data_IF_121490085827
#
_entry.id   IF_121490085827
#
_cell.length_a   1.000
_cell.length_b   1.000
_cell.length_c   1.000
_cell.angle_alpha   90.00
_cell.angle_beta   90.00
_cell.angle_gamma   90.00
#
_symmetry.space_group_name_H-M   'P 1'
#
loop_
_entity.id
_entity.type
_entity.pdbx_description
1 polymer ?
#
# COMPACT_ATOMS: atom_id res chain seq x y z
N UNK A 1 -22.30 -3.94 -0.80
CA UNK A 1 -21.10 -3.45 -0.38
C UNK A 1 -20.07 -4.93 -0.15
N UNK A 2 -20.24 -5.99 0.21
CA UNK A 2 -19.33 -7.54 0.09
C UNK A 2 -18.93 -7.66 -1.55
N UNK A 3 -20.14 -7.34 -2.27
CA UNK A 3 -19.28 -7.20 -3.55
C UNK A 3 -18.47 -6.27 -4.09
N UNK A 4 -18.30 -5.05 -3.64
CA UNK A 4 -17.26 -4.12 -4.04
C UNK A 4 -15.96 -4.77 -3.59
N UNK A 5 -15.92 -5.50 -2.53
CA UNK A 5 -14.53 -5.96 -1.68
C UNK A 5 -13.90 -7.11 -2.75
N UNK A 6 -15.05 -8.03 -3.15
CA UNK A 6 -14.84 -9.17 -3.72
C UNK A 6 -14.54 -8.59 -5.51
N UNK A 7 -15.35 -7.42 -5.72
CA UNK A 7 -14.98 -6.80 -6.99
C UNK A 7 -13.29 -6.10 -6.76
N UNK A 8 -13.06 -5.50 -6.03
CA UNK A 8 -11.54 -4.91 -5.74
C UNK A 8 -10.58 -5.78 -6.10
N UNK A 9 -10.76 -6.97 -5.16
CA UNK A 9 -10.00 -8.25 -5.59
C UNK A 9 -10.12 -9.26 -6.79
N UNK A 10 -10.98 -8.95 -6.88
CA UNK A 10 -10.53 -9.63 -8.77
C UNK A 10 -10.24 -8.64 -10.03
N UNK A 11 -10.41 -7.18 -9.62
CA UNK A 11 -9.54 -6.27 -10.42
C UNK A 11 -8.15 -6.58 -10.21
N UNK A 12 -7.17 -6.19 -8.68
CA UNK A 12 -6.45 -6.48 -8.09
C UNK A 12 -5.54 -7.91 -9.08
N UNK A 13 -6.33 -8.82 -9.22
CA UNK A 13 -5.94 -10.19 -9.53
C UNK A 13 -5.64 -10.06 -11.29
N UNK A 14 -6.13 -9.25 -11.99
CA UNK A 14 -5.60 -9.11 -13.43
C UNK A 14 -4.53 -8.32 -13.54
N UNK A 15 -4.06 -7.39 -11.89
CA UNK A 15 -3.22 -6.65 -12.13
C UNK A 15 -3.53 -5.32 -12.50
N UNK A 16 -4.64 -4.68 -12.40
CA UNK A 16 -4.59 -3.29 -12.90
C UNK A 16 -4.09 -2.15 -11.87
N UNK A 17 -3.09 -1.97 -13.39
CA UNK A 17 -2.72 -0.12 -13.05
C UNK A 17 -3.06 0.60 -11.99
N UNK A 18 -4.44 0.78 -11.96
CA UNK A 18 -5.48 2.01 -10.71
C UNK A 18 -6.49 0.84 -10.68
N UNK A 19 -7.02 1.34 -9.40
CA UNK A 19 -8.51 1.01 -9.06
C UNK A 19 -9.29 2.08 -8.33
N UNK A 20 -10.40 2.70 -9.11
CA UNK A 20 -11.06 3.55 -8.23
C UNK A 20 -12.39 3.54 -7.95
N UNK A 21 -12.87 4.01 -6.88
CA UNK A 21 -14.30 3.52 -6.05
C UNK A 21 -15.00 4.57 -5.93
N UNK A 22 -15.74 5.42 -6.82
CA UNK A 22 -16.18 6.54 -6.35
C UNK A 22 -17.90 6.72 -6.28
N UNK A 23 -18.53 7.51 -5.54
CA UNK A 23 -19.34 7.73 -5.30
C UNK A 23 -19.99 7.99 -6.17
N UNK A 24 -21.48 7.62 -6.55
CA UNK A 24 -22.46 8.02 -7.30
C UNK A 24 -23.33 9.46 -7.48
N UNK A 25 -23.04 10.43 -8.71
CA UNK A 25 -23.17 11.55 -8.54
C UNK A 25 -24.56 11.89 -9.36
N UNK A 26 -25.66 12.65 -8.89
CA UNK A 26 -27.34 12.81 -9.63
C UNK A 26 -26.72 13.88 -10.19
N UNK A 27 -26.18 14.20 -10.84
CA UNK A 27 -26.32 15.58 -11.82
C UNK A 27 -27.77 16.41 -12.01
N UNK A 28 -27.93 17.21 -12.55
CA UNK A 28 -28.60 18.39 -12.55
C UNK A 28 -29.08 17.74 -13.83
N UNK A 29 -30.43 17.69 -14.53
CA UNK A 29 -30.72 17.47 -15.78
C UNK A 29 -30.63 16.10 -16.45
N UNK A 30 -30.06 14.78 -15.74
CA UNK A 30 -30.22 13.57 -16.15
C UNK A 30 -31.14 12.72 -15.58
N UNK A 31 -31.20 11.71 -16.92
CA UNK A 31 -32.72 10.74 -16.07
C UNK A 31 -32.80 9.72 -14.70
N UNK A 32 -31.60 10.21 -14.17
CA UNK A 32 -31.13 9.06 -13.62
C UNK A 32 -31.92 10.03 -12.21
N UNK A 33 -31.66 11.17 -11.96
CA UNK A 33 -32.42 12.66 -10.62
C UNK A 33 -33.66 12.40 -11.58
N UNK A 34 -34.07 12.71 -12.43
CA UNK A 34 -35.75 12.74 -12.54
C UNK A 34 -35.95 11.11 -11.85
N UNK A 35 -35.82 10.45 -12.19
CA UNK A 35 -36.23 8.90 -11.65
C UNK A 35 -35.86 8.52 -9.94
N UNK A 36 -34.97 9.50 -9.65
CA UNK A 36 -34.50 9.02 -8.27
C UNK A 36 -35.73 8.36 -7.30
N UNK A 37 -36.47 9.13 -6.84
CA UNK A 37 -37.42 8.68 -6.17
C UNK A 37 -38.06 7.57 -6.95
N UNK A 38 -38.51 7.29 -8.07
CA UNK A 38 -38.71 5.63 -8.29
C UNK A 38 -37.56 4.92 -8.29
N UNK A 39 -36.72 5.21 -8.74
CA UNK A 39 -35.26 4.05 -7.81
C UNK A 39 -34.77 3.97 -6.30
N UNK A 40 -35.60 4.56 -5.62
CA UNK A 40 -35.42 4.47 -4.43
C UNK A 40 -34.11 4.83 -3.91
N UNK A 41 -33.51 6.25 -4.89
CA UNK A 41 -32.27 7.04 -4.34
C UNK A 41 -32.29 8.02 -3.86
N UNK A 42 -31.71 8.53 -2.59
CA UNK A 42 -31.96 9.45 -1.99
C UNK A 42 -30.27 9.91 -2.19
N UNK A 43 -30.31 11.83 -2.52
CA UNK A 43 -29.04 12.21 -3.08
C UNK A 43 -28.89 13.46 -2.29
N UNK A 44 -27.93 14.32 -1.76
CA UNK A 44 -27.58 15.55 -1.69
C UNK A 44 -28.26 16.67 -2.89
N UNK A 45 -29.11 17.47 -2.34
CA UNK A 45 -29.16 18.01 -3.33
C UNK A 45 -28.80 18.86 -3.91
N UNK A 46 -27.87 19.49 -3.27
CA UNK A 46 -26.49 19.96 -2.99
C UNK A 46 -25.03 19.98 -3.66
N UNK A 47 -24.25 20.27 -4.56
CA UNK A 47 -23.41 19.39 -5.38
C UNK A 47 -22.24 19.39 -3.55
N UNK A 48 -21.33 18.38 -4.36
CA UNK A 48 -21.28 17.73 -5.44
C UNK A 48 -22.59 16.54 -6.11
N UNK A 49 -23.79 16.41 -5.27
CA UNK A 49 -24.98 15.85 -5.58
C UNK A 49 -24.65 14.11 -5.27
N UNK A 50 -23.89 14.07 -4.21
CA UNK A 50 -24.01 12.13 -4.12
C UNK A 50 -25.07 11.75 -3.75
N UNK A 51 -25.00 10.37 -4.02
CA UNK A 51 -26.18 9.26 -3.30
C UNK A 51 -25.91 9.05 -1.99
N UNK A 52 -26.69 9.72 -1.28
CA UNK A 52 -26.62 9.51 0.72
C UNK A 52 -26.99 7.83 0.43
N UNK A 53 -28.06 7.09 0.36
CA UNK A 53 -28.63 5.69 0.10
C UNK A 53 -29.10 5.29 -1.00
N UNK A 54 -29.59 3.97 -0.98
CA UNK A 54 -30.78 3.42 -2.40
C UNK A 54 -31.39 2.56 -1.62
N UNK A 55 -32.22 1.53 -2.44
CA UNK A 55 -32.72 0.94 -1.17
C UNK A 55 -32.15 -0.56 -0.96
N UNK A 56 -30.96 -0.94 -2.06
CA UNK A 56 -30.12 -1.90 -1.57
C UNK A 56 -28.80 -1.26 -1.11
N UNK A 57 -28.52 0.12 -0.56
CA UNK A 57 -27.18 0.08 0.02
C UNK A 57 -27.60 1.32 1.09
N UNK A 58 -27.28 1.11 2.61
CA UNK A 58 -27.76 2.25 3.82
C UNK A 58 -26.47 3.18 3.40
N UNK A 59 -26.72 4.27 4.41
CA UNK A 59 -25.64 5.44 4.37
C UNK A 59 -24.05 4.59 5.07
N UNK A 60 -24.18 3.95 6.31
CA UNK A 60 -23.29 3.18 6.95
C UNK A 60 -21.91 2.33 5.83
N UNK A 61 -22.92 1.51 4.63
CA UNK A 61 -22.43 0.98 3.65
C UNK A 61 -22.11 1.92 2.47
N UNK A 62 -22.19 3.33 2.16
CA UNK A 62 -21.85 4.18 1.26
C UNK A 62 -20.51 4.68 1.97
N UNK A 63 -20.50 4.61 3.88
CA UNK A 63 -19.48 5.43 3.98
C UNK A 63 -18.72 4.08 3.97
N UNK A 64 -18.77 3.04 4.78
CA UNK A 64 -17.31 2.25 4.42
C UNK A 64 -16.90 1.96 2.87
N UNK A 65 -17.77 2.24 1.67
CA UNK A 65 -17.10 1.98 0.44
C UNK A 65 -16.36 3.31 0.28
N UNK A 66 -16.82 4.23 0.76
CA UNK A 66 -16.01 5.80 0.59
C UNK A 66 -14.37 5.36 1.24
N UNK A 67 -14.73 4.71 2.92
CA UNK A 67 -13.31 4.49 3.24
C UNK A 67 -12.16 3.24 2.82
N UNK A 68 -12.77 2.58 1.86
CA UNK A 68 -12.03 1.41 0.94
C UNK A 68 -11.86 2.26 -0.21
N UNK A 69 -12.57 2.73 -0.44
CA UNK A 69 -11.70 4.09 -1.70
C UNK A 69 -10.25 4.90 -1.47
N UNK A 70 -10.75 5.25 -0.17
CA UNK A 70 -9.05 5.92 0.59
C UNK A 70 -8.08 5.01 0.72
N UNK A 71 -8.43 3.81 1.44
CA UNK A 71 -7.49 2.82 1.50
C UNK A 71 -6.93 2.32 0.24
N UNK A 72 -7.40 2.25 -1.06
CA UNK A 72 -7.35 1.96 -2.72
C UNK A 72 -6.37 2.93 -2.49
N UNK A 73 -6.49 4.42 -2.57
CA UNK A 73 -5.99 5.27 -3.09
C UNK A 73 -4.18 5.82 -2.29
N UNK A 74 -4.64 4.91 -1.03
CA UNK A 74 -3.34 5.49 -0.09
C UNK A 74 -2.85 4.17 -0.60
N UNK A 75 -2.56 3.14 -1.06
CA UNK A 75 -1.75 1.98 -0.78
C UNK A 75 -1.52 1.06 -2.00
N UNK A 76 -3.19 0.91 -2.75
CA UNK A 76 -3.35 0.37 -3.69
C UNK A 76 -2.67 1.75 -5.19
N UNK A 77 -3.08 2.92 -4.89
CA UNK A 77 -3.02 3.62 -5.98
C UNK A 77 -1.89 4.16 -6.11
N UNK A 78 -1.32 3.71 -5.00
CA UNK A 78 0.26 4.77 -4.59
C UNK A 78 1.31 3.70 -4.90
N UNK A 79 2.11 4.28 -6.60
CA UNK A 79 3.34 3.01 -6.73
C UNK A 79 4.07 2.87 -5.84
N UNK A 80 4.42 3.40 -4.57
CA UNK A 80 5.97 3.26 -3.38
C UNK A 80 4.93 1.18 -2.82
N UNK A 81 3.53 1.63 -2.87
CA UNK A 81 2.71 0.51 -2.04
C UNK A 81 2.53 -0.26 -2.69
N UNK A 82 2.13 -0.34 -4.16
CA UNK A 82 1.17 -0.72 -4.93
C UNK A 82 1.44 -2.59 -4.83
N UNK A 83 2.91 -2.63 -5.17
CA UNK A 83 2.65 -3.98 -5.51
C UNK A 83 2.97 -5.65 -4.42
N UNK A 84 2.85 -4.91 -3.02
CA UNK A 84 2.48 -5.27 -1.89
C UNK A 84 1.64 -5.73 -1.28
N UNK A 85 0.46 -4.53 -1.34
CA UNK A 85 -0.67 -3.84 -1.44
C UNK A 85 -1.30 -4.83 -2.60
N UNK A 86 -1.16 -5.12 -3.48
CA UNK A 86 -1.98 -6.09 -4.49
C UNK A 86 -1.50 -7.10 -4.22
N UNK A 87 -0.23 -7.87 -3.88
CA UNK A 87 -0.18 -9.29 -3.24
C UNK A 87 -1.17 -9.43 -2.46
N UNK A 88 -1.32 -8.98 -1.24
CA UNK A 88 -1.75 -8.94 -0.35
C UNK A 88 -3.20 -8.90 -0.31
N UNK A 89 -3.98 -8.47 -1.21
CA UNK A 89 -5.21 -7.98 -1.47
C UNK A 89 -5.67 -9.51 -2.48
N UNK A 90 -4.97 -10.35 -3.30
CA UNK A 90 -4.96 -11.39 -3.88
C UNK A 90 -4.86 -12.83 -3.06
N UNK A 91 -3.36 -12.63 -1.94
CA UNK A 91 -3.39 -13.88 -1.54
C UNK A 91 -3.76 -14.32 -0.03
N UNK A 92 -4.39 -12.55 0.15
CA UNK A 92 -5.09 -12.64 1.69
C UNK A 92 -6.26 -12.14 1.50
N UNK A 93 -7.66 -13.06 1.49
CA UNK A 93 -9.32 -12.95 0.93
C UNK A 93 -9.38 -12.20 2.06
N UNK A 94 -9.41 -11.83 3.54
CA UNK A 94 -9.51 -11.05 4.15
C UNK A 94 -8.75 -9.85 4.55
N UNK A 95 -7.69 -9.30 3.83
CA UNK A 95 -6.94 -8.36 3.72
C UNK A 95 -7.48 -6.79 4.01
N UNK A 96 -8.62 -6.64 3.16
CA UNK A 96 -9.01 -5.42 2.56
C UNK A 96 -10.00 -4.93 4.12
N UNK A 97 -10.59 -6.01 4.54
CA UNK A 97 -11.76 -6.16 5.34
C UNK A 97 -10.41 -5.74 6.48
N UNK A 98 -9.59 -6.61 7.51
CA UNK A 98 -8.54 -6.45 8.46
C UNK A 98 -7.95 -5.13 8.12
N UNK A 99 -7.46 -4.58 7.02
CA UNK A 99 -6.57 -2.82 6.59
C UNK A 99 -7.80 -1.83 7.02
N UNK A 100 -8.78 -2.04 6.61
CA UNK A 100 -9.85 -1.38 7.14
C UNK A 100 -10.22 -0.86 8.43
N UNK A 101 -10.58 -2.38 9.23
CA UNK A 101 -10.89 -2.00 10.33
C UNK A 101 -9.37 -1.64 11.35
N UNK A 102 -8.42 -1.85 10.76
CA UNK A 102 -6.96 -0.97 11.34
C UNK A 102 -6.87 -0.07 11.38
N UNK A 103 -6.98 0.42 9.99
CA UNK A 103 -6.95 2.06 9.64
C UNK A 103 -7.87 2.70 10.36
N UNK A 104 -9.44 2.12 10.79
CA UNK A 104 -10.23 3.16 11.81
C UNK A 104 -9.55 2.83 12.77
N UNK A 105 -9.26 1.95 13.47
CA UNK A 105 -8.87 1.72 14.68
C UNK A 105 -7.55 2.86 15.28
N UNK A 106 -6.98 2.91 14.34
CA UNK A 106 -5.59 4.52 14.37
C UNK A 106 -6.45 5.82 14.02
N UNK A 107 -7.94 5.79 14.00
CA UNK A 107 -8.88 7.13 13.62
C UNK A 107 -7.94 7.26 11.97
N UNK A 108 -7.24 6.63 11.31
CA UNK A 108 -6.92 7.66 10.22
C UNK A 108 -7.39 7.18 8.81
N UNK A 109 -8.29 6.21 8.80
CA UNK A 109 -9.15 5.54 7.46
C UNK A 109 -9.73 6.63 6.39
N UNK A 110 -9.79 8.00 7.44
CA UNK A 110 -9.83 9.23 6.08
C UNK A 110 -9.31 10.14 6.44
N UNK A 111 -8.19 10.40 6.72
CA UNK A 111 -7.13 11.63 7.14
C UNK A 111 -5.84 11.35 5.86
N UNK A 112 -5.24 12.39 5.57
CA UNK A 112 -4.48 12.50 4.90
C UNK A 112 -3.18 12.60 5.19
N UNK A 113 -2.87 11.68 4.56
CA UNK A 113 -1.28 10.59 5.03
C UNK A 113 0.04 10.82 3.94
N UNK A 114 0.93 11.27 4.71
CA UNK A 114 2.35 11.15 4.33
C UNK A 114 2.74 9.87 3.59
N UNK A 115 3.29 10.08 2.47
CA UNK A 115 3.76 8.47 2.23
C UNK A 115 4.59 7.69 3.05
N UNK A 116 5.27 8.16 3.50
CA UNK A 116 6.44 7.35 4.93
C UNK A 116 5.39 6.77 5.88
N UNK A 117 4.26 8.05 6.08
CA UNK A 117 3.32 7.18 7.40
C UNK A 117 2.33 6.25 6.77
N UNK A 118 2.41 5.96 5.50
CA UNK A 118 1.05 4.86 5.28
C UNK A 118 2.26 3.65 5.22
N UNK A 119 4.33 3.85 5.15
CA UNK A 119 4.82 2.56 5.27
C UNK A 119 4.66 2.03 5.75
N UNK A 120 4.86 2.72 7.36
CA UNK A 120 5.00 2.52 8.46
C UNK A 120 3.43 1.84 8.95
N UNK A 121 2.51 2.25 9.20
CA UNK A 121 1.12 1.76 8.40
C UNK A 121 1.72 0.37 7.90
N UNK A 122 1.68 -0.22 6.81
CA UNK A 122 1.43 -1.33 6.39
C UNK A 122 2.24 -1.95 6.48
N UNK A 123 3.90 -1.50 7.12
CA UNK A 123 4.55 -2.64 7.58
C UNK A 123 4.02 -3.06 9.14
N UNK A 124 3.50 -2.38 10.08
CA UNK A 124 3.39 -2.53 11.62
C UNK A 124 2.06 -3.84 11.06
N UNK A 125 0.94 -3.18 10.07
CA UNK A 125 0.34 -4.17 9.86
C UNK A 125 0.30 -5.54 9.77
N UNK A 126 1.50 -5.77 8.41
CA UNK A 126 1.89 -6.66 7.99
C UNK A 126 2.30 -7.61 9.07
N UNK A 127 3.08 -7.34 9.96
CA UNK A 127 4.08 -7.59 11.30
C UNK A 127 3.19 -7.90 12.16
N UNK A 128 2.06 -7.45 12.41
CA UNK A 128 0.72 -7.64 13.46
C UNK A 128 -0.12 -9.20 12.22
N UNK A 129 -0.51 -8.84 11.47
CA UNK A 129 -1.87 -9.67 10.89
C UNK A 129 -1.05 -10.57 10.16
N UNK A 130 0.04 -10.48 9.62
CA UNK A 130 0.76 -11.55 8.22
C UNK A 130 2.09 -11.15 8.32
N UNK A 131 2.84 -11.67 9.39
CA UNK A 131 4.68 -11.67 9.78
C UNK A 131 4.76 -12.54 9.05
N UNK A 132 4.89 -12.98 7.76
CA UNK A 132 5.11 -13.79 6.75
C UNK A 132 5.53 -12.96 5.52
N UNK A 133 4.99 -11.78 5.41
CA UNK A 133 5.14 -10.68 4.92
C UNK A 133 5.76 -9.16 5.17
N UNK A 134 6.22 -9.57 6.71
CA UNK A 134 7.00 -8.81 7.34
C UNK A 134 8.83 -7.79 6.61
N UNK A 135 9.24 -9.16 6.06
CA UNK A 135 10.33 -9.13 5.45
C UNK A 135 10.27 -8.16 3.95
N UNK A 136 8.82 -8.81 3.11
CA UNK A 136 8.23 -7.86 2.30
C UNK A 136 8.10 -6.66 2.57
N UNK A 137 7.31 -6.00 3.80
CA UNK A 137 7.27 -4.76 3.95
C UNK A 137 8.33 -3.87 4.19
N UNK A 138 9.60 -4.58 4.39
CA UNK A 138 10.30 -3.87 4.55
C UNK A 138 11.11 -3.94 3.18
N UNK A 139 11.57 -4.57 2.67
CA UNK A 139 11.78 -4.67 1.50
C UNK A 139 11.39 -3.63 0.55
N UNK A 140 9.95 -3.26 0.28
CA UNK A 140 9.28 -2.35 -0.15
C UNK A 140 9.19 -1.16 0.00
N UNK A 141 9.61 -1.00 1.51
CA UNK A 141 10.65 0.65 2.08
C UNK A 141 11.43 0.54 0.97
N UNK A 142 12.77 -0.39 0.93
CA UNK A 142 14.02 0.10 0.85
C UNK A 142 14.20 0.79 -0.66
N UNK A 143 12.92 -0.40 -0.99
CA UNK A 143 12.71 -0.60 -2.78
C UNK A 143 12.34 1.13 -3.45
N UNK A 144 11.01 1.32 -2.35
CA UNK A 144 10.42 2.76 -2.73
C UNK A 144 11.35 4.34 -2.17
N UNK A 145 12.78 4.23 -1.98
CA UNK A 145 13.20 5.18 -1.94
C UNK A 145 12.87 5.68 -0.75
N UNK A 146 11.87 5.14 0.27
CA UNK A 146 12.26 5.77 1.90
C UNK A 146 13.45 6.11 2.93
N UNK A 147 13.32 6.86 3.24
CA UNK A 147 14.21 7.41 4.42
C UNK A 147 14.62 5.97 5.28
N UNK A 148 15.82 5.48 5.11
CA UNK A 148 16.15 4.57 5.65
C UNK A 148 16.39 5.00 7.08
N UNK A 149 16.72 6.29 7.66
CA UNK A 149 16.68 6.73 9.35
C UNK A 149 15.35 6.49 9.62
N UNK A 150 14.56 6.35 9.29
CA UNK A 150 12.87 6.48 9.71
C UNK A 150 12.25 5.02 9.10
N UNK A 151 12.86 4.20 9.09
CA UNK A 151 12.36 2.76 8.43
C UNK A 151 11.23 2.19 9.85
N UNK A 152 10.76 1.62 9.86
CA UNK A 152 9.74 0.44 10.68
C UNK A 152 10.87 -1.00 11.41
N UNK A 153 11.63 -1.68 10.64
CA UNK A 153 12.10 -2.47 10.87
C UNK A 153 13.76 -2.18 11.61
N UNK A 154 13.75 -3.06 12.14
CA UNK A 154 14.77 -2.39 13.18
C UNK A 154 16.05 -3.55 13.07
N UNK A 155 16.00 -4.74 11.88
CA UNK A 155 17.05 -5.59 11.50
C UNK A 155 17.51 -4.63 10.52
N UNK A 156 17.52 -3.49 9.97
CA UNK A 156 18.74 -3.07 8.82
C UNK A 156 19.76 -2.43 9.49
N UNK A 157 20.39 -3.08 9.06
CA UNK A 157 21.94 -2.28 9.36
C UNK A 157 22.35 -1.21 7.97
N UNK A 158 23.04 -0.26 8.44
CA UNK A 158 23.71 0.65 7.75
C UNK A 158 24.88 0.67 7.97
N UNK A 159 25.54 0.47 9.35
CA UNK A 159 26.90 0.96 9.31
C UNK A 159 27.84 -0.01 9.04
N UNK A 160 29.15 -0.41 9.08
CA UNK A 160 30.03 -1.28 8.74
C UNK A 160 29.73 -2.47 8.52
N UNK A 161 28.60 -2.29 7.19
CA UNK A 161 28.40 -3.36 6.58
C UNK A 161 29.36 -3.46 5.24
N UNK A 162 30.40 -5.04 5.43
CA UNK A 162 30.71 -5.32 4.05
C UNK A 162 29.73 -6.19 3.58
N UNK A 163 29.99 -6.51 2.04
CA UNK A 163 29.50 -7.55 1.40
C UNK A 163 30.05 -8.54 1.20
N UNK A 164 29.29 -9.88 1.35
CA UNK A 164 30.11 -11.31 0.96
C UNK A 164 31.00 -11.00 0.04
N UNK A 165 32.14 -11.65 0.39
CA UNK A 165 33.24 -11.69 -0.82
C UNK A 165 32.79 -12.47 -2.27
N UNK A 166 31.95 -13.46 -2.43
CA UNK A 166 31.53 -13.99 -3.39
C UNK A 166 30.48 -12.79 -4.65
N UNK A 167 30.24 -11.61 -3.75
CA UNK A 167 29.67 -10.33 -4.45
C UNK A 167 31.41 -9.68 -4.87
N UNK A 168 32.47 -9.38 -4.96
CA UNK A 168 33.27 -8.88 -4.80
C UNK A 168 33.57 -8.33 -6.31
N UNK A 169 33.22 -9.31 -7.45
CA UNK A 169 33.17 -8.78 -8.76
C UNK A 169 32.23 -8.09 -9.20
N UNK A 170 30.90 -8.14 -8.48
CA UNK A 170 29.53 -7.42 -9.16
C UNK A 170 29.58 -6.42 -8.37
N UNK A 171 30.34 -5.97 -7.13
CA UNK A 171 30.59 -4.64 -6.17
C UNK A 171 31.73 -4.21 -6.66
N UNK A 172 32.44 -4.89 -7.02
CA UNK A 172 34.05 -4.09 -7.27
C UNK A 172 33.66 -2.96 -8.50
N UNK A 173 32.74 -2.98 -9.41
CA UNK A 173 32.86 -1.60 -10.47
C UNK A 173 32.08 -0.31 -9.37
N UNK A 174 31.69 -0.81 -8.26
CA UNK A 174 30.56 0.29 -7.19
C UNK A 174 31.00 0.91 -6.35
N UNK A 175 32.19 -0.02 -5.71
CA UNK A 175 33.15 -0.17 -4.44
C UNK A 175 33.36 1.24 -3.96
N UNK A 176 33.61 2.03 -4.17
CA UNK A 176 34.13 3.62 -4.15
C UNK A 176 32.98 4.38 -4.01
N UNK A 177 31.60 4.47 -4.84
CA UNK A 177 30.68 5.24 -4.68
C UNK A 177 29.87 4.78 -4.56
N UNK A 178 29.23 3.65 -3.11
CA UNK A 178 28.10 2.66 -2.62
C UNK A 178 27.66 3.00 -1.46
N UNK A 179 27.15 3.21 -0.64
CA UNK A 179 26.74 3.34 0.83
C UNK A 179 25.73 1.92 0.53
N UNK A 180 26.36 0.23 1.27
CA UNK A 180 25.77 -0.71 1.61
C UNK A 180 24.65 -0.46 2.71
N UNK A 181 23.47 -1.52 2.39
CA UNK A 181 22.30 -1.38 3.33
C UNK A 181 22.07 -3.06 3.64
N UNK A 182 21.99 -3.41 4.62
CA UNK A 182 21.80 -4.73 5.01
C UNK A 182 20.45 -5.12 5.40
N UNK A 183 19.39 -5.99 4.72
CA UNK A 183 18.45 -6.65 5.89
C UNK A 183 18.31 -8.37 5.98
N UNK A 184 19.15 -8.51 7.26
CA UNK A 184 19.45 -9.56 7.47
C UNK A 184 18.56 -10.51 7.63
N UNK A 185 18.23 -12.32 6.95
CA UNK A 185 17.42 -13.06 7.61
C UNK A 185 16.54 -12.99 8.47
N UNK A 186 15.84 -13.79 8.62
CA UNK A 186 14.65 -13.67 10.14
C UNK A 186 14.23 -15.10 9.81
N UNK A 187 13.00 -15.74 10.91
CA UNK A 187 12.41 -16.77 10.85
C UNK A 187 11.99 -17.75 9.85
N UNK A 188 11.16 -16.60 9.43
CA UNK A 188 9.92 -16.55 8.18
C UNK A 188 11.03 -16.79 6.69
N UNK A 189 11.87 -15.77 6.85
CA UNK A 189 12.86 -15.83 5.54
C UNK A 189 14.49 -15.35 5.90
N UNK A 190 15.11 -16.64 5.58
CA UNK A 190 16.14 -16.73 6.06
C UNK A 190 17.52 -16.05 4.95
N UNK A 191 16.70 -15.11 3.83
CA UNK A 191 18.04 -14.88 3.10
C UNK A 191 17.87 -13.57 3.57
N UNK A 192 19.44 -13.10 3.54
CA UNK A 192 20.22 -11.56 3.65
C UNK A 192 19.88 -10.93 2.22
N UNK A 193 19.22 -9.59 2.37
CA UNK A 193 18.82 -8.56 1.48
C UNK A 193 20.67 -7.79 1.28
N UNK A 194 21.00 -7.31 0.37
CA UNK A 194 21.79 -6.02 0.16
C UNK A 194 21.26 -5.24 -0.73
N UNK A 195 21.37 -3.79 -0.41
CA UNK A 195 21.15 -2.83 -1.20
C UNK A 195 22.46 -2.03 -1.25
N UNK A 196 22.90 -1.19 -2.49
CA UNK A 196 23.75 -0.34 -2.75
C UNK A 196 22.99 1.18 -2.95
N UNK A 197 23.30 2.14 -2.37
CA UNK A 197 22.96 3.32 -2.79
C UNK A 197 24.40 4.54 -3.04
N UNK A 198 24.07 5.31 -4.86
CA UNK A 198 25.34 6.10 -4.76
C UNK A 198 25.42 7.06 -3.47
N UNK A 199 26.61 7.29 -3.51
CA UNK A 199 27.14 8.62 -2.14
C UNK A 199 27.20 9.72 -2.03
N UNK A 200 27.26 9.73 -3.60
CA UNK A 200 27.16 11.35 -4.40
C UNK A 200 25.69 12.19 -4.47
N UNK A 201 24.74 11.47 -4.66
CA UNK A 201 23.87 11.61 -5.33
C UNK A 201 22.40 11.61 -3.91
N UNK A 202 21.44 12.61 -4.02
CA UNK A 202 20.31 12.38 -2.82
C UNK A 202 19.48 11.00 -3.45
N UNK A 203 19.99 10.07 -4.01
CA UNK A 203 18.82 9.45 -4.98
C UNK A 203 18.41 8.42 -3.56
N UNK A 204 17.25 7.91 -3.35
CA UNK A 204 16.89 7.52 -2.53
C UNK A 204 16.55 6.12 -2.50
N UNK A 205 16.50 5.83 -3.84
CA UNK A 205 16.14 4.22 -4.35
C UNK A 205 17.58 4.11 -4.69
N UNK A 206 17.38 2.69 -4.66
CA UNK A 206 18.77 1.81 -4.45
C UNK A 206 19.10 0.98 -5.90
N UNK A 207 20.95 1.30 -6.25
CA UNK A 207 20.84 1.19 -7.32
C UNK A 207 21.66 0.02 -7.64
N UNK A 208 21.62 -0.75 -6.62
CA UNK A 208 22.17 -2.44 -6.09
C UNK A 208 21.41 -3.32 -5.21
N UNK A 209 20.91 -4.49 -5.68
CA UNK A 209 20.59 -5.34 -5.31
C UNK A 209 21.25 -6.89 -5.18
N UNK A 210 21.33 -7.46 -4.07
CA UNK A 210 21.54 -8.95 -4.14
C UNK A 210 21.04 -9.87 -2.84
N UNK A 211 20.94 -11.29 -2.80
CA UNK A 211 20.44 -11.88 -2.19
C UNK A 211 21.77 -12.85 -1.49
N UNK A 212 21.84 -13.18 -0.44
CA UNK A 212 22.57 -14.43 0.05
C UNK A 212 21.70 -15.22 0.63
N UNK A 213 22.11 -16.35 0.85
CA UNK A 213 21.32 -17.48 1.79
C UNK A 213 22.16 -17.30 3.06
#
# INVERSE_FOLDING_TARGET
>A
LFRSFNDVRVLASYNAGEIQLESLKLLPGTEMRRRAAELGICYSPLPPYEVLKTNDITPDELHTAFLLSRLLDGFYNTPAWQDLTRKLIVEQPDFLHRMLDYLISLGVADQPMGIERRGNILYDFCRIHYPEYETQATLTWIEAGMSLKKQPAARIRTKHVSPPEAWSVCYGEYKESLRLCMLPGNDTDPNTYWYGFESETQQTKPVFKAISK
#
